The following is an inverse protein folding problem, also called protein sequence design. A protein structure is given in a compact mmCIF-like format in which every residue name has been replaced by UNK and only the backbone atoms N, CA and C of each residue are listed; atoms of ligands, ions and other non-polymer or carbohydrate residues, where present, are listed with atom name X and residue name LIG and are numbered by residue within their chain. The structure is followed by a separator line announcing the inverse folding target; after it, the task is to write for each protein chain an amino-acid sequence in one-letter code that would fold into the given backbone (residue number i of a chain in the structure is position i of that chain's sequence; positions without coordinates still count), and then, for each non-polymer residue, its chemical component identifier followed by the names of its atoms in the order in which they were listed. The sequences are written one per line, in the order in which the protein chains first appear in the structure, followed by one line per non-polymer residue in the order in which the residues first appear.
data_IF_826957653607
#
_entry.id   IF_826957653607
#
_cell.length_a   1.000
_cell.length_b   1.000
_cell.length_c   1.000
_cell.angle_alpha   90.00
_cell.angle_beta   90.00
_cell.angle_gamma   90.00
#
_symmetry.space_group_name_H-M   'P 1'
#
loop_
_entity.id
_entity.type
_entity.pdbx_description
1 polymer ?
#
# COMPACT_ATOMS: atom_id res chain seq x y z
N UNK A 1 2.44 -3.09 37.97
CA UNK A 1 2.64 -4.26 38.47
C UNK A 1 4.57 -4.40 38.13
N UNK A 2 5.20 -4.91 38.78
CA UNK A 2 6.65 -4.74 39.09
C UNK A 2 7.10 -6.81 38.78
N UNK A 3 7.55 -6.72 38.27
CA UNK A 3 8.03 -8.69 37.80
C UNK A 3 9.76 -8.21 38.00
N UNK A 4 10.53 -8.83 38.96
CA UNK A 4 11.76 -8.63 39.30
C UNK A 4 12.11 -10.30 38.76
N UNK A 5 13.13 -10.26 38.57
CA UNK A 5 13.80 -11.46 38.27
C UNK A 5 15.29 -11.58 38.84
N UNK A 6 15.49 -12.53 39.58
CA UNK A 6 16.59 -12.84 40.28
C UNK A 6 18.05 -13.48 39.46
N UNK A 7 19.24 -12.44 39.41
CA UNK A 7 20.05 -13.23 39.23
C UNK A 7 20.69 -14.32 37.90
N UNK A 8 21.44 -13.73 37.14
CA UNK A 8 22.69 -14.65 37.05
C UNK A 8 22.80 -14.64 35.26
N UNK A 9 23.04 -13.58 33.86
CA UNK A 9 23.06 -13.86 32.94
C UNK A 9 23.90 -12.26 32.58
N UNK A 10 25.10 -12.27 32.42
CA UNK A 10 26.34 -11.12 32.15
C UNK A 10 25.94 -10.48 30.42
N UNK A 11 25.36 -9.88 30.09
CA UNK A 11 25.02 -9.47 28.64
C UNK A 11 26.41 -8.20 28.48
N UNK A 12 27.47 -8.98 27.75
CA UNK A 12 28.67 -8.23 27.79
C UNK A 12 28.47 -6.68 27.10
N UNK A 13 28.52 -5.65 27.61
CA UNK A 13 28.86 -3.79 27.74
C UNK A 13 30.18 -3.84 27.36
N UNK A 14 30.64 -3.53 26.06
CA UNK A 14 31.91 -2.54 25.61
C UNK A 14 31.83 -1.49 26.39
N UNK A 15 33.56 -0.97 25.94
CA UNK A 15 34.28 -0.58 27.31
C UNK A 15 33.20 0.92 27.69
N UNK A 16 33.32 1.35 28.98
CA UNK A 16 32.68 2.43 28.92
C UNK A 16 34.05 3.48 28.51
N UNK A 17 33.40 4.87 27.53
CA UNK A 17 34.57 5.71 27.23
C UNK A 17 34.52 7.03 28.15
N UNK A 18 35.61 6.99 28.03
CA UNK A 18 36.46 7.76 29.20
C UNK A 18 35.50 9.62 28.89
N UNK A 19 35.26 9.85 29.89
CA UNK A 19 34.76 11.29 29.96
C UNK A 19 35.49 12.74 29.04
N UNK A 20 35.09 12.66 28.04
CA UNK A 20 35.34 13.15 26.80
C UNK A 20 35.32 13.68 25.48
N UNK A 21 35.02 11.88 25.28
CA UNK A 21 34.29 12.13 23.86
C UNK A 21 33.22 12.15 23.55
N UNK A 22 32.00 12.84 24.13
CA UNK A 22 30.97 12.77 24.02
C UNK A 22 30.85 14.59 23.41
N UNK A 23 30.40 14.47 22.12
CA UNK A 23 29.98 16.35 21.27
C UNK A 23 28.93 16.52 22.03
N UNK A 24 28.44 18.03 22.76
CA UNK A 24 27.44 18.26 23.33
C UNK A 24 26.34 18.74 22.83
N UNK A 25 26.00 18.02 22.08
CA UNK A 25 24.13 17.92 21.20
C UNK A 25 22.89 18.19 22.56
N UNK A 26 23.35 17.70 23.71
CA UNK A 26 22.40 18.06 24.92
C UNK A 26 21.53 19.07 24.85
N UNK A 27 20.23 18.93 25.35
CA UNK A 27 19.09 20.28 25.61
C UNK A 27 19.73 21.50 26.64
N UNK A 28 19.79 22.35 25.63
CA UNK A 28 20.32 23.78 26.57
C UNK A 28 20.03 24.02 27.53
N UNK A 29 18.26 23.28 27.41
CA UNK A 29 17.54 23.55 29.23
C UNK A 29 17.80 23.00 30.29
N UNK A 30 18.11 21.56 29.76
CA UNK A 30 18.54 20.64 30.66
C UNK A 30 20.52 21.21 31.17
N UNK A 31 21.24 21.89 30.40
CA UNK A 31 22.65 22.37 30.61
C UNK A 31 21.95 23.60 31.52
N UNK A 32 21.26 24.60 31.36
CA UNK A 32 20.38 25.29 32.20
C UNK A 32 20.11 25.50 33.74
N UNK A 33 18.93 24.36 33.90
CA UNK A 33 19.01 24.25 35.08
C UNK A 33 20.18 23.43 35.47
N UNK A 34 20.74 22.32 35.07
CA UNK A 34 21.99 21.66 35.88
C UNK A 34 23.00 23.11 36.61
N UNK A 35 23.37 24.21 35.87
CA UNK A 35 24.16 24.65 35.70
C UNK A 35 23.57 26.37 37.20
N UNK A 36 22.21 25.97 36.91
CA UNK A 36 21.65 26.87 38.03
C UNK A 36 21.11 26.19 39.22
N UNK A 37 21.62 24.65 39.22
CA UNK A 37 21.36 23.99 40.39
C UNK A 37 23.10 23.74 41.32
N UNK A 38 23.74 24.59 41.19
CA UNK A 38 25.53 24.44 41.26
C UNK A 38 25.33 24.65 43.02
N UNK A 39 25.62 23.49 43.65
CA UNK A 39 25.79 23.31 45.26
C UNK A 39 24.71 22.57 46.01
N UNK A 40 24.27 21.99 45.03
CA UNK A 40 23.01 21.23 45.85
C UNK A 40 23.91 19.55 45.27
N UNK A 41 23.89 18.33 45.90
CA UNK A 41 24.11 17.14 45.80
C UNK A 41 22.58 16.69 45.13
N UNK A 42 22.52 16.59 43.85
CA UNK A 42 21.48 16.02 42.77
C UNK A 42 22.32 14.57 42.55
N UNK A 43 21.45 13.60 42.90
CA UNK A 43 21.10 12.57 42.33
C UNK A 43 20.71 12.41 41.14
N UNK A 44 21.39 12.55 39.72
CA UNK A 44 20.79 12.43 38.47
C UNK A 44 20.46 11.19 37.99
N UNK A 45 19.95 10.21 38.16
CA UNK A 45 19.73 9.27 37.27
C UNK A 45 19.58 9.26 35.98
N UNK A 46 21.00 9.55 35.44
CA UNK A 46 20.89 9.56 33.96
C UNK A 46 20.09 7.96 33.21
N UNK A 47 18.49 8.30 32.78
CA UNK A 47 18.16 7.11 31.83
C UNK A 47 18.83 7.38 30.57
N UNK A 48 19.37 6.35 29.87
CA UNK A 48 19.83 6.60 28.63
C UNK A 48 19.03 6.17 28.00
N UNK A 49 18.05 6.98 27.12
CA UNK A 49 16.47 7.18 26.60
C UNK A 49 17.53 7.00 24.80
N UNK A 50 17.98 5.68 24.46
CA UNK A 50 18.06 5.14 23.09
C UNK A 50 17.57 6.46 21.44
N UNK A 51 19.02 6.92 21.90
CA UNK A 51 19.79 7.95 20.98
C UNK A 51 19.39 7.01 19.47
N UNK A 52 20.22 5.60 19.84
CA UNK A 52 19.77 4.77 18.40
C UNK A 52 19.32 3.12 18.41
N UNK A 53 18.16 3.35 19.13
CA UNK A 53 17.58 1.82 18.69
C UNK A 53 16.59 2.30 17.46
N UNK A 54 17.14 0.97 16.88
CA UNK A 54 16.64 0.92 15.06
C UNK A 54 14.98 1.40 15.26
N UNK A 55 14.87 2.75 14.49
CA UNK A 55 13.26 2.86 14.62
C UNK A 55 12.67 4.38 15.57
N UNK A 56 13.70 4.64 16.57
CA UNK A 56 13.12 5.71 16.99
C UNK A 56 13.08 6.97 16.23
N UNK A 57 14.00 6.92 15.16
CA UNK A 57 13.85 8.08 13.95
C UNK A 57 12.07 8.40 13.72
N UNK A 58 10.86 7.23 13.71
CA UNK A 58 9.59 7.50 13.71
C UNK A 58 8.77 8.44 14.22
N UNK A 59 9.65 8.51 15.71
CA UNK A 59 9.09 9.81 17.02
C UNK A 59 9.04 10.84 16.21
N UNK A 60 10.04 11.16 15.91
CA UNK A 60 11.03 12.29 15.16
C UNK A 60 9.72 13.34 14.27
N UNK A 61 9.45 12.12 13.41
CA UNK A 61 8.64 11.87 12.15
C UNK A 61 7.36 12.17 12.40
N UNK A 62 6.64 11.76 13.56
CA UNK A 62 5.25 12.28 14.12
C UNK A 62 5.41 13.60 14.71
N UNK A 63 6.53 13.82 15.41
CA UNK A 63 6.54 14.73 16.40
C UNK A 63 6.67 16.16 15.10
N UNK A 64 7.14 16.29 13.48
CA UNK A 64 7.01 16.73 12.99
C UNK A 64 5.76 16.85 12.30
N UNK A 65 5.02 16.00 11.86
CA UNK A 65 3.61 15.93 11.18
C UNK A 65 2.60 16.76 12.38
N UNK A 66 2.79 16.21 13.62
CA UNK A 66 1.84 17.03 14.66
C UNK A 66 2.23 18.46 14.37
N UNK A 67 3.32 18.98 14.49
CA UNK A 67 3.77 20.25 14.33
C UNK A 67 3.20 21.12 12.88
N UNK A 68 3.21 20.40 11.57
CA UNK A 68 3.11 20.55 10.31
C UNK A 68 1.21 21.36 10.65
N UNK A 69 0.56 20.15 11.31
CA UNK A 69 -1.02 20.56 10.86
C UNK A 69 -1.54 21.28 11.87
N UNK A 70 -0.80 21.16 13.42
CA UNK A 70 -1.26 21.89 14.45
C UNK A 70 -1.58 23.50 13.87
N UNK A 71 -1.82 24.35 14.76
CA UNK A 71 -2.09 25.92 14.40
C UNK A 71 -0.87 26.48 14.96
N UNK A 72 -0.84 27.12 13.34
CA UNK A 72 0.57 27.92 13.06
C UNK A 72 2.06 27.11 12.61
N UNK A 73 1.60 26.03 12.12
CA UNK A 73 2.17 25.36 10.97
C UNK A 73 1.32 25.72 9.84
N UNK A 74 1.94 24.28 8.87
CA UNK A 74 1.42 24.63 7.54
C UNK A 74 0.19 24.96 6.79
N UNK A 75 -0.34 25.52 6.43
CA UNK A 75 -1.48 25.63 6.00
C UNK A 75 -2.20 24.41 5.14
N UNK A 76 -1.21 24.35 4.05
CA UNK A 76 -1.66 23.23 2.92
C UNK A 76 -2.01 21.96 4.23
N UNK A 77 -0.73 21.50 4.58
CA UNK A 77 -1.20 20.63 5.93
C UNK A 77 -2.06 20.41 6.33
N UNK A 78 -2.68 21.56 7.05
CA UNK A 78 -3.71 21.65 8.13
C UNK A 78 -5.53 21.44 7.02
N UNK A 79 -5.02 21.48 6.09
CA UNK A 79 -6.56 21.60 4.80
C UNK A 79 -7.04 20.23 4.61
N UNK A 80 -5.46 19.24 4.67
CA UNK A 80 -5.60 17.72 4.30
C UNK A 80 -6.84 17.05 5.00
N UNK A 81 -7.68 16.04 4.00
CA UNK A 81 -8.45 15.25 4.30
C UNK A 81 -8.07 14.17 4.33
N UNK A 82 -8.66 12.54 5.00
CA UNK A 82 -8.32 11.31 4.01
C UNK A 82 -8.96 11.23 2.82
N UNK A 83 -9.42 11.88 2.16
CA UNK A 83 -10.36 11.75 0.67
C UNK A 83 -9.41 12.75 -0.32
N UNK A 84 -9.15 13.97 0.28
CA UNK A 84 -7.69 14.30 -0.10
C UNK A 84 -6.40 13.90 -0.73
N UNK A 85 -6.12 13.14 0.33
CA UNK A 85 -4.51 12.41 0.28
C UNK A 85 -4.82 10.83 -0.24
N UNK A 86 -5.99 10.41 -0.28
CA UNK A 86 -5.88 9.26 -0.90
C UNK A 86 -5.38 8.87 -2.42
N UNK A 87 -5.39 9.67 -3.54
CA UNK A 87 -4.55 9.75 -4.60
C UNK A 87 -2.93 9.49 -4.46
N UNK A 88 -2.75 10.83 -3.66
CA UNK A 88 -1.21 10.59 -3.48
C UNK A 88 -0.85 9.23 -2.92
N UNK A 89 -1.61 8.63 -1.69
CA UNK A 89 -0.86 7.40 -1.39
C UNK A 89 -0.72 6.35 -2.29
N UNK A 90 -1.64 6.40 -3.53
CA UNK A 90 -2.21 5.29 -4.03
C UNK A 90 -0.83 5.83 -5.20
N UNK A 91 0.12 6.85 -5.64
CA UNK A 91 0.74 7.33 -6.50
C UNK A 91 2.02 6.85 -5.80
N UNK A 92 2.33 7.12 -4.55
CA UNK A 92 3.84 6.62 -3.70
C UNK A 92 3.72 5.30 -3.62
N UNK A 93 2.81 4.78 -3.62
CA UNK A 93 2.26 3.08 -3.43
C UNK A 93 2.85 2.49 -5.02
N UNK A 94 2.65 3.08 -6.08
CA UNK A 94 3.04 2.82 -7.41
C UNK A 94 4.65 3.42 -7.84
N UNK A 95 5.06 4.23 -7.07
CA UNK A 95 6.37 5.17 -7.41
C UNK A 95 7.22 3.68 -6.20
N UNK A 96 7.30 3.49 -5.23
CA UNK A 96 7.56 2.78 -4.22
C UNK A 96 7.57 1.32 -5.33
N UNK A 97 6.80 0.59 -6.16
CA UNK A 97 6.41 -0.35 -6.45
C UNK A 97 7.13 -0.53 -8.28
N UNK A 98 7.51 0.64 -8.68
CA UNK A 98 8.00 0.87 -9.39
C UNK A 98 10.17 0.76 -9.24
N UNK A 99 10.02 1.21 -8.10
CA UNK A 99 11.07 1.18 -7.71
C UNK A 99 12.28 -0.18 -7.17
N UNK A 100 11.13 -1.09 -6.85
CA UNK A 100 11.39 -2.43 -6.35
C UNK A 100 11.58 -2.84 -7.91
N UNK A 101 10.34 -2.66 -9.35
CA UNK A 101 10.86 -3.01 -10.44
C UNK A 101 11.93 -3.20 -11.04
N UNK A 102 12.59 -1.68 -10.72
CA UNK A 102 13.66 -0.93 -11.41
C UNK A 102 15.10 -1.30 -10.45
N UNK A 103 15.17 -2.26 -9.41
CA UNK A 103 15.83 -2.58 -8.86
C UNK A 103 16.71 -1.35 -8.04
N UNK A 104 16.18 -0.30 -8.07
CA UNK A 104 16.64 0.81 -7.34
C UNK A 104 16.45 1.15 -5.81
N UNK A 105 17.34 0.42 -5.42
CA UNK A 105 17.19 0.84 -3.22
C UNK A 105 17.76 1.79 -3.15
N UNK A 106 17.85 2.94 -4.08
CA UNK A 106 17.94 4.83 -3.29
C UNK A 106 16.56 5.21 -3.53
N UNK A 107 15.87 5.22 -4.76
CA UNK A 107 14.84 5.43 -5.11
C UNK A 107 13.18 4.97 -3.84
N UNK A 108 13.64 3.39 -3.93
CA UNK A 108 12.78 2.78 -2.82
C UNK A 108 13.10 2.95 -1.50
N UNK A 109 13.93 3.79 -1.07
CA UNK A 109 14.17 4.33 0.03
C UNK A 109 13.08 5.45 0.61
N UNK A 110 13.50 6.25 -0.46
CA UNK A 110 13.00 7.67 -0.62
C UNK A 110 11.26 7.38 -0.96
N UNK A 111 10.77 6.70 -1.43
CA UNK A 111 8.71 6.04 -1.72
C UNK A 111 8.47 5.60 -0.74
N UNK A 112 9.17 4.63 0.16
CA UNK A 112 8.85 4.08 1.46
C UNK A 112 8.57 5.10 2.71
N UNK A 113 9.35 5.96 2.54
CA UNK A 113 9.13 7.47 3.29
C UNK A 113 7.91 8.15 2.92
N UNK A 114 8.08 8.17 1.85
CA UNK A 114 6.37 8.76 1.02
C UNK A 114 5.42 8.16 1.50
N UNK A 115 5.34 6.67 1.23
CA UNK A 115 4.13 5.88 1.94
C UNK A 115 3.96 6.18 3.82
N UNK A 116 4.85 6.45 4.26
CA UNK A 116 4.95 6.43 5.65
C UNK A 116 4.63 7.81 5.91
N UNK A 117 5.10 8.54 5.46
CA UNK A 117 4.15 10.32 5.55
C UNK A 117 2.28 10.02 5.33
N UNK A 118 2.11 9.16 4.07
CA UNK A 118 0.68 9.16 4.18
C UNK A 118 0.05 8.46 5.26
N UNK A 119 0.79 7.31 5.43
CA UNK A 119 0.15 6.98 7.17
C UNK A 119 0.07 7.68 8.02
N UNK A 120 1.40 8.52 8.27
CA UNK A 120 1.13 9.46 9.37
C UNK A 120 0.28 10.70 9.71
N UNK A 121 -0.16 11.27 8.05
CA UNK A 121 -0.86 12.04 7.62
C UNK A 121 -2.52 11.76 8.21
N UNK A 122 -3.01 10.12 7.74
CA UNK A 122 -4.16 9.70 7.93
C UNK A 122 -4.49 9.15 9.69
N UNK A 123 -3.35 9.28 10.70
CA UNK A 123 -3.20 8.85 11.37
C UNK A 123 -3.47 10.23 12.19
N UNK A 124 -2.93 11.28 11.71
CA UNK A 124 -2.99 12.39 12.74
C UNK A 124 -4.21 13.26 12.53
N UNK A 125 -5.47 13.13 11.10
CA UNK A 125 -6.23 13.41 10.54
C UNK A 125 -7.00 12.49 11.42
N UNK A 126 -7.18 12.02 11.36
CA UNK A 126 -7.81 10.85 12.56
C UNK A 126 -8.06 11.25 14.28
N UNK A 127 -6.94 11.32 14.81
CA UNK A 127 -6.79 11.73 16.21
C UNK A 127 -7.12 13.22 16.29
N UNK A 128 -7.14 14.15 15.15
CA UNK A 128 -7.72 15.28 15.12
C UNK A 128 -9.38 15.47 15.18
N UNK A 129 -10.02 14.40 14.52
CA UNK A 129 -11.68 14.07 15.38
C UNK A 129 -12.11 14.14 16.51
N UNK A 130 -10.67 13.83 17.55
CA UNK A 130 -10.76 13.92 18.75
C UNK A 130 -10.81 15.14 19.62
N UNK A 131 -11.12 16.24 18.59
CA UNK A 131 -10.54 17.65 19.30
C UNK A 131 -10.95 19.08 18.67
N UNK A 132 -12.28 19.00 18.12
CA UNK A 132 -13.23 20.34 17.26
C UNK A 132 -14.60 20.15 18.08
N UNK A 133 -14.24 19.84 19.65
CA UNK A 133 -15.17 20.67 20.46
C UNK A 133 -14.58 21.91 20.58
N UNK A 134 -15.06 22.94 19.63
CA UNK A 134 -15.34 24.51 19.95
C UNK A 134 -14.49 25.00 20.46
N UNK A 135 -13.79 26.28 20.35
CA UNK A 135 -12.91 27.53 19.98
C UNK A 135 -13.06 28.06 21.68
N UNK A 136 -12.74 27.32 22.58
CA UNK A 136 -12.82 28.18 24.22
C UNK A 136 -10.73 27.26 24.73
N UNK A 137 -10.16 28.17 25.03
CA UNK A 137 -8.96 28.94 25.31
C UNK A 137 -8.38 28.01 26.64
N UNK A 138 -8.92 26.70 27.07
CA UNK A 138 -8.76 25.87 27.72
C UNK A 138 -7.88 24.45 28.05
N UNK A 139 -7.67 24.42 25.97
CA UNK A 139 -7.22 22.94 25.87
C UNK A 139 -5.38 22.70 25.78
N UNK A 140 -4.98 23.21 26.59
CA UNK A 140 -3.47 23.11 26.95
C UNK A 140 -3.41 22.30 27.89
N UNK A 141 -4.05 22.24 29.13
CA UNK A 141 -4.08 21.23 30.70
C UNK A 141 -4.43 20.15 30.38
N UNK A 142 -5.63 19.73 29.23
CA UNK A 142 -6.01 18.78 29.00
C UNK A 142 -5.41 17.48 28.42
N UNK A 143 -4.33 17.95 27.98
CA UNK A 143 -3.86 17.20 27.00
C UNK A 143 -2.79 16.11 27.80
N UNK A 144 -2.47 16.32 29.46
CA UNK A 144 -1.30 16.08 29.99
C UNK A 144 -2.10 15.19 30.81
N UNK A 145 -3.79 15.08 31.11
CA UNK A 145 -4.16 14.32 31.70
C UNK A 145 -4.97 13.18 31.10
N UNK A 146 -5.50 13.50 29.52
CA UNK A 146 -5.98 12.44 28.79
C UNK A 146 -4.88 11.30 28.44
N UNK A 147 -3.86 11.48 28.36
CA UNK A 147 -2.99 10.63 27.74
C UNK A 147 -2.34 9.56 28.64
N UNK A 148 -3.00 9.26 30.47
CA UNK A 148 -2.75 8.97 31.21
C UNK A 148 -4.28 8.06 31.69
N UNK A 149 -5.46 8.19 31.01
CA UNK A 149 -6.10 7.58 31.63
C UNK A 149 -6.78 6.89 29.92
N UNK A 150 -6.80 5.23 29.47
CA UNK A 150 -6.90 4.80 28.42
C UNK A 150 -8.64 4.66 28.29
N UNK A 151 -9.40 5.36 29.16
CA UNK A 151 -10.59 4.49 29.57
C UNK A 151 -11.15 5.76 29.02
N UNK A 152 -10.99 7.11 28.62
CA UNK A 152 -11.53 8.32 28.16
C UNK A 152 -11.19 8.79 26.73
N UNK A 153 -11.51 7.54 25.98
CA UNK A 153 -11.97 7.95 24.25
C UNK A 153 -13.21 7.84 23.87
N UNK A 154 -14.18 9.07 24.08
CA UNK A 154 -15.30 9.46 23.79
C UNK A 154 -15.73 9.05 22.71
N UNK A 155 -15.04 8.88 21.36
CA UNK A 155 -15.17 8.79 20.39
C UNK A 155 -14.69 7.32 19.62
N UNK A 156 -15.87 6.44 19.54
CA UNK A 156 -15.22 5.08 18.97
C UNK A 156 -14.53 4.67 17.75
N UNK A 157 -14.32 6.04 17.36
CA UNK A 157 -13.87 6.07 15.88
C UNK A 157 -12.92 7.37 15.68
N UNK A 158 -12.59 7.52 16.85
CA UNK A 158 -10.77 8.17 16.51
C UNK A 158 -9.72 7.40 17.08
N UNK A 159 -8.41 7.30 16.45
CA UNK A 159 -7.37 6.57 16.32
C UNK A 159 -6.67 7.46 16.10
N UNK A 160 -5.16 7.21 16.54
CA UNK A 160 -3.75 7.49 16.22
C UNK A 160 -2.98 6.66 15.38
N UNK A 161 -1.29 7.04 15.34
CA UNK A 161 -0.30 6.23 14.98
C UNK A 161 0.19 4.99 16.12
N UNK A 162 0.08 5.31 17.12
CA UNK A 162 0.21 4.45 18.17
C UNK A 162 -1.09 3.32 18.02
N UNK A 163 -2.18 3.69 17.67
CA UNK A 163 -3.62 2.52 17.81
C UNK A 163 -2.57 1.92 16.45
N UNK A 164 -2.72 2.32 15.04
CA UNK A 164 -1.94 1.82 13.83
C UNK A 164 -0.66 0.70 14.42
N UNK A 165 0.11 1.31 14.83
CA UNK A 165 1.02 0.92 15.53
C UNK A 165 1.32 -1.05 16.43
N UNK A 166 0.44 -0.41 17.21
CA UNK A 166 0.00 -1.46 18.11
C UNK A 166 -0.84 -2.73 17.67
N UNK A 167 -1.97 -1.88 16.50
CA UNK A 167 -3.03 -2.87 15.80
C UNK A 167 -2.28 -4.05 14.83
N UNK A 168 -1.19 -3.26 14.09
CA UNK A 168 -0.07 -4.15 13.61
C UNK A 168 0.78 -4.95 14.05
N UNK A 169 1.00 -4.55 15.41
CA UNK A 169 2.31 -5.64 16.39
C UNK A 169 1.88 -6.48 16.68
N UNK A 170 0.09 -6.81 17.29
CA UNK A 170 -1.00 -7.33 18.02
C UNK A 170 -1.29 -8.68 16.79
N UNK A 171 -1.58 -8.14 15.59
CA UNK A 171 -1.62 -8.77 14.40
C UNK A 171 -0.89 -10.02 14.17
N UNK A 172 0.72 -8.79 14.01
CA UNK A 172 1.74 -10.17 13.41
C UNK A 172 1.98 -10.51 14.58
N UNK A 173 2.05 -10.72 15.85
CA UNK A 173 2.37 -11.61 17.14
C UNK A 173 1.28 -12.89 16.83
N UNK A 174 0.28 -12.20 16.80
CA UNK A 174 -1.33 -13.22 17.04
C UNK A 174 -0.94 -14.44 15.21
N UNK A 175 -0.60 -13.84 14.48
CA UNK A 175 -0.15 -14.89 13.35
C UNK A 175 0.43 -15.00 13.72
N UNK A 176 1.70 -15.06 14.63
CA UNK A 176 2.86 -15.88 13.98
C UNK A 176 3.09 -16.61 15.91
N UNK A 177 1.90 -17.49 15.79
CA UNK A 177 1.86 -18.67 16.69
C UNK A 177 3.02 -19.75 16.50
N UNK A 178 3.69 -19.76 15.59
CA UNK A 178 4.92 -20.75 15.54
C UNK A 178 6.52 -19.46 16.07
N UNK A 179 6.36 -18.40 16.56
CA UNK A 179 7.46 -17.81 16.40
C UNK A 179 7.54 -16.94 17.94
N UNK A 180 5.86 -16.72 18.35
CA UNK A 180 5.56 -16.02 19.64
C UNK A 180 5.29 -16.95 20.53
N UNK A 181 4.55 -18.06 19.87
CA UNK A 181 3.68 -18.92 20.55
C UNK A 181 4.35 -20.40 20.76
N UNK A 182 3.36 -21.49 20.83
CA UNK A 182 4.14 -22.80 21.19
C UNK A 182 3.37 -23.47 19.76
N UNK A 183 3.06 -22.98 18.45
CA UNK A 183 2.60 -23.85 17.69
C UNK A 183 3.85 -24.07 16.88
N UNK A 184 4.01 -25.46 16.54
CA UNK A 184 5.43 -26.35 15.24
C UNK A 184 4.90 -25.83 14.14
N UNK A 185 5.33 -25.84 12.90
CA UNK A 185 4.85 -25.72 11.62
C UNK A 185 6.21 -26.48 10.79
N UNK A 186 5.92 -27.16 9.76
CA UNK A 186 7.27 -28.04 9.17
C UNK A 186 6.74 -26.96 7.51
N UNK A 187 7.74 -26.24 7.30
CA UNK A 187 7.85 -25.32 6.27
C UNK A 187 7.12 -24.21 5.84
N UNK A 188 7.30 -23.57 4.82
CA UNK A 188 6.24 -22.42 4.05
C UNK A 188 4.62 -22.54 4.21
N UNK A 189 4.51 -24.04 3.33
CA UNK A 189 3.44 -24.23 3.33
C UNK A 189 2.08 -24.36 4.29
N UNK A 190 3.12 -25.12 5.52
CA UNK A 190 2.17 -25.71 7.41
C UNK A 190 2.04 -24.19 7.52
N UNK A 191 2.75 -23.13 7.03
CA UNK A 191 2.62 -21.59 7.87
C UNK A 191 1.80 -20.93 7.25
N UNK A 192 1.07 -20.80 5.74
CA UNK A 192 0.37 -20.63 5.13
C UNK A 192 -0.65 -21.35 4.94
N UNK A 193 -1.02 -22.30 5.10
CA UNK A 193 -2.20 -23.52 5.89
C UNK A 193 -2.43 -22.76 7.33
N UNK A 194 -1.64 -22.17 8.14
CA UNK A 194 -2.09 -21.80 9.46
C UNK A 194 -2.23 -20.36 9.70
N UNK A 195 -1.63 -19.85 8.80
CA UNK A 195 -1.97 -18.32 8.59
C UNK A 195 -3.57 -18.11 7.71
N UNK A 196 -3.55 -18.98 7.10
CA UNK A 196 -5.05 -18.83 6.50
C UNK A 196 -6.31 -19.06 7.28
N UNK A 197 -6.09 -20.20 8.78
CA UNK A 197 -7.19 -20.74 9.44
C UNK A 197 -7.52 -19.60 10.54
N UNK A 198 -5.98 -18.56 10.88
CA UNK A 198 -6.21 -17.96 12.15
C UNK A 198 -6.95 -16.72 11.07
N UNK A 199 -6.46 -16.17 9.73
CA UNK A 199 -7.21 -15.22 9.13
C UNK A 199 -9.07 -15.13 8.57
N UNK A 200 -9.49 -16.64 8.80
CA UNK A 200 -10.99 -17.15 8.37
C UNK A 200 -12.00 -17.29 9.68
N UNK A 201 -10.75 -17.43 10.92
CA UNK A 201 -11.57 -16.88 12.14
C UNK A 201 -11.12 -15.60 12.49
N UNK A 202 -10.46 -14.83 12.41
CA UNK A 202 -10.40 -13.30 12.56
C UNK A 202 -11.21 -12.58 11.93
N UNK A 203 -12.12 -12.84 10.83
CA UNK A 203 -12.72 -11.90 9.38
C UNK A 203 -14.01 -12.45 9.56
N UNK A 204 -14.14 -13.46 10.10
CA UNK A 204 -15.61 -14.00 10.44
C UNK A 204 -16.28 -13.98 9.14
N UNK A 205 -15.92 -13.98 7.79
CA UNK A 205 -16.85 -13.09 6.76
C UNK A 205 -17.77 -14.20 6.43
N UNK A 206 -19.02 -13.44 6.14
CA UNK A 206 -20.18 -13.88 5.61
C UNK A 206 -20.22 -14.72 3.99
N UNK A 207 -19.50 -13.59 3.27
CA UNK A 207 -18.91 -13.85 1.83
C UNK A 207 -17.53 -14.15 1.48
N UNK A 208 -17.19 -14.88 0.32
CA UNK A 208 -15.72 -15.11 -0.15
C UNK A 208 -15.35 -13.97 -0.45
N UNK A 209 -15.92 -13.18 -0.94
CA UNK A 209 -15.79 -11.90 -1.81
C UNK A 209 -15.74 -10.60 -0.39
N UNK A 210 -16.05 -10.80 0.45
CA UNK A 210 -15.59 -10.01 2.12
C UNK A 210 -14.20 -9.28 2.00
N UNK A 211 -13.91 -8.20 2.18
CA UNK A 211 -12.75 -7.18 2.39
C UNK A 211 -11.73 -7.62 1.14
N UNK A 212 -12.52 -7.76 0.21
CA UNK A 212 -11.92 -7.30 -1.66
C UNK A 212 -12.27 -6.06 -1.70
N UNK A 213 -11.01 -5.08 -2.16
CA UNK A 213 -10.84 -3.28 -2.22
C UNK A 213 -11.65 -3.89 -3.30
N UNK A 214 -12.56 -3.27 -3.92
CA UNK A 214 -13.47 -2.90 -5.49
C UNK A 214 -12.35 -1.90 -6.18
N UNK A 215 -12.12 -0.85 -5.57
CA UNK A 215 -10.79 0.24 -6.45
C UNK A 215 -9.77 -0.30 -6.49
N UNK A 216 -9.60 -1.60 -6.08
CA UNK A 216 -7.95 -1.98 -7.21
C UNK A 216 -8.20 -2.04 -8.34
N UNK A 217 -7.14 -2.20 -9.08
CA UNK A 217 -7.00 -1.84 -10.60
C UNK A 217 -8.38 -3.97 -11.28
N UNK A 218 -8.07 -3.26 -12.34
CA UNK A 218 -9.39 -4.26 -13.08
C UNK A 218 -8.63 -6.29 -12.90
N UNK A 219 -7.56 -5.79 -13.42
CA UNK A 219 -6.69 -7.22 -13.77
C UNK A 219 -6.52 -8.23 -12.26
N UNK A 220 -6.08 -7.47 -11.16
CA UNK A 220 -5.48 -7.31 -9.90
C UNK A 220 -6.87 -7.65 -9.25
N UNK A 221 -8.32 -7.20 -8.93
CA UNK A 221 -9.52 -7.43 -8.65
C UNK A 221 -10.27 -8.89 -9.57
N UNK A 222 -10.17 -8.64 -10.37
CA UNK A 222 -10.33 -10.13 -10.99
C UNK A 222 -9.58 -11.34 -10.78
N UNK A 223 -8.14 -11.29 -10.69
CA UNK A 223 -7.60 -12.25 -10.42
C UNK A 223 -7.57 -12.61 -9.06
N UNK A 224 -8.39 -11.55 -8.00
CA UNK A 224 -8.40 -11.67 -6.59
C UNK A 224 -9.63 -12.52 -6.39
N UNK A 225 -10.98 -12.26 -7.18
CA UNK A 225 -12.04 -12.50 -7.11
C UNK A 225 -12.07 -13.86 -7.78
N UNK A 226 -11.13 -14.16 -8.69
CA UNK A 226 -11.15 -16.02 -8.95
C UNK A 226 -10.36 -16.74 -8.28
N UNK A 227 -9.65 -16.14 -7.34
CA UNK A 227 -8.79 -16.87 -6.11
C UNK A 227 -9.76 -17.54 -5.13
N UNK A 228 -9.87 -16.22 -4.67
CA UNK A 228 -11.61 -16.19 -3.52
C UNK A 228 -12.13 -17.63 -4.26
N UNK A 229 -12.87 -17.57 -5.14
CA UNK A 229 -13.92 -18.47 -6.06
C UNK A 229 -13.03 -19.72 -5.88
N UNK A 230 -11.80 -19.86 -6.25
CA UNK A 230 -11.33 -21.37 -6.75
C UNK A 230 -10.88 -21.73 -4.91
N UNK A 231 -10.29 -21.14 -4.24
CA UNK A 231 -10.20 -21.93 -2.76
C UNK A 231 -11.28 -22.13 -2.36
N UNK A 232 -12.62 -22.25 -2.56
CA UNK A 232 -13.82 -22.41 -1.97
C UNK A 232 -13.90 -23.69 -2.95
N UNK A 233 -13.44 -23.84 -3.80
CA UNK A 233 -13.89 -25.02 -4.70
C UNK A 233 -14.76 -24.39 -5.58
N UNK A 234 -15.38 -23.30 -5.97
CA UNK A 234 -15.74 -23.00 -7.25
C UNK A 234 -15.37 -23.73 -8.21
N UNK A 235 -16.15 -24.12 -9.51
CA UNK A 235 -15.70 -24.88 -10.86
C UNK A 235 -15.25 -23.66 -11.96
N UNK A 236 -14.38 -23.80 -12.40
CA UNK A 236 -13.56 -22.92 -13.35
C UNK A 236 -14.74 -22.68 -14.35
N UNK A 237 -15.54 -23.33 -14.85
CA UNK A 237 -17.17 -22.91 -15.74
C UNK A 237 -17.53 -22.27 -15.23
N UNK A 238 -18.27 -22.22 -14.20
CA UNK A 238 -18.66 -21.07 -13.12
C UNK A 238 -18.23 -20.09 -13.11
N UNK A 239 -16.84 -19.52 -12.39
CA UNK A 239 -16.45 -18.76 -12.88
C UNK A 239 -15.99 -18.14 -13.98
N UNK A 240 -16.01 -18.55 -14.69
CA UNK A 240 -15.75 -17.81 -16.24
C UNK A 240 -17.03 -17.69 -17.16
N UNK A 241 -18.27 -18.18 -16.10
CA UNK A 241 -19.64 -18.22 -16.91
C UNK A 241 -19.52 -18.44 -18.76
N UNK A 242 -18.63 -19.01 -19.26
CA UNK A 242 -18.70 -19.28 -20.83
C UNK A 242 -18.87 -20.96 -20.59
N UNK A 243 -19.27 -21.84 -19.53
CA UNK A 243 -19.54 -22.75 -20.29
C UNK A 243 -18.44 -23.85 -20.04
N UNK A 244 -17.33 -23.11 -20.22
CA UNK A 244 -15.93 -23.99 -20.58
C UNK A 244 -15.18 -24.17 -19.68
N UNK A 245 -14.93 -25.50 -19.17
CA UNK A 245 -13.36 -25.79 -18.29
C UNK A 245 -12.27 -25.70 -18.39
N UNK A 246 -11.84 -25.09 -19.48
CA UNK A 246 -10.26 -24.55 -19.57
C UNK A 246 -11.03 -23.23 -20.03
N UNK A 247 -9.86 -21.92 -19.94
CA UNK A 247 -9.22 -20.78 -19.79
C UNK A 247 -9.02 -20.67 -20.93
N UNK A 248 -8.11 -21.49 -21.87
CA UNK A 248 -7.62 -21.51 -22.83
C UNK A 248 -8.73 -21.30 -23.75
N UNK A 249 -9.62 -22.67 -23.60
CA UNK A 249 -11.04 -22.68 -24.49
C UNK A 249 -12.02 -21.57 -25.01
N UNK A 250 -12.06 -20.77 -23.23
CA UNK A 250 -12.95 -20.13 -23.39
C UNK A 250 -12.27 -18.34 -23.88
N UNK A 251 -11.02 -18.40 -23.63
CA UNK A 251 -10.30 -17.12 -24.27
C UNK A 251 -10.28 -17.48 -26.11
N UNK A 252 -10.69 -18.70 -26.67
CA UNK A 252 -10.74 -18.80 -27.90
C UNK A 252 -11.82 -18.64 -28.48
N UNK A 253 -13.03 -19.10 -27.77
CA UNK A 253 -14.32 -18.75 -28.03
C UNK A 253 -14.78 -17.53 -28.11
N UNK A 254 -14.25 -16.73 -27.09
CA UNK A 254 -14.64 -15.08 -26.76
C UNK A 254 -13.82 -14.38 -27.92
N UNK A 255 -12.72 -14.82 -28.39
CA UNK A 255 -12.50 -14.20 -29.70
C UNK A 255 -13.03 -14.40 -30.83
N UNK A 256 -13.40 -15.73 -31.12
CA UNK A 256 -14.45 -16.02 -32.24
C UNK A 256 -15.95 -15.16 -31.79
N UNK A 257 -16.03 -15.01 -31.06
CA UNK A 257 -17.54 -14.13 -31.05
C UNK A 257 -17.65 -12.85 -30.94
N UNK A 258 -16.37 -12.17 -30.37
CA UNK A 258 -15.88 -11.02 -30.47
C UNK A 258 -16.22 -10.48 -32.05
N UNK A 259 -14.97 -11.36 -32.87
CA UNK A 259 -15.06 -11.01 -34.56
C UNK A 259 -15.96 -11.13 -35.15
N UNK A 260 -17.04 -12.18 -34.54
CA UNK A 260 -18.24 -12.30 -35.40
C UNK A 260 -18.86 -11.02 -35.27
N UNK A 261 -18.63 -10.30 -33.71
CA UNK A 261 -20.05 -9.12 -33.24
C UNK A 261 -19.17 -7.66 -33.78
N UNK A 262 -17.93 -7.62 -34.12
CA UNK A 262 -17.41 -6.82 -34.96
C UNK A 262 -17.58 -6.87 -36.53
N UNK A 263 -17.84 -7.76 -37.11
CA UNK A 263 -18.48 -7.59 -38.33
C UNK A 263 -19.59 -7.30 -38.77
N UNK A 264 -20.86 -7.70 -37.70
CA UNK A 264 -22.16 -6.99 -37.50
C UNK A 264 -21.74 -5.40 -38.38
N UNK A 265 -22.74 -4.90 -39.35
CA UNK A 265 -22.73 -3.57 -39.35
C UNK A 265 -23.55 -3.00 -38.28
N UNK A 266 -23.36 -1.88 -37.68
CA UNK A 266 -23.80 -1.18 -36.42
C UNK A 266 -25.31 -1.25 -37.04
N UNK A 267 -26.18 -1.79 -36.20
CA UNK A 267 -27.59 -1.87 -36.19
C UNK A 267 -28.50 -0.31 -35.86
N UNK A 268 -28.92 0.34 -37.32
CA UNK A 268 -29.57 1.70 -37.10
C UNK A 268 -30.12 1.61 -35.69
N UNK A 269 -29.93 2.57 -34.90
CA UNK A 269 -30.41 3.28 -33.53
C UNK A 269 -31.67 2.71 -33.52
N UNK A 270 -32.30 1.18 -33.05
CA UNK A 270 -33.39 0.85 -32.81
C UNK A 270 -34.14 1.44 -31.61
N UNK A 271 -35.23 1.35 -31.21
CA UNK A 271 -36.36 2.43 -29.81
C UNK A 271 -35.67 2.48 -28.91
N UNK A 272 -35.87 3.29 -27.87
CA UNK A 272 -35.54 3.21 -26.59
C UNK A 272 -36.26 1.89 -25.62
N UNK A 273 -35.03 1.59 -25.52
CA UNK A 273 -35.68 0.21 -24.65
C UNK A 273 -36.59 0.39 -23.11
N UNK A 274 -37.62 -0.30 -23.39
CA UNK A 274 -39.18 0.09 -22.35
C UNK A 274 -37.94 0.20 -21.06
N UNK A 275 -38.39 0.86 -19.58
CA UNK A 275 -38.04 1.39 -18.38
C UNK A 275 -38.47 0.67 -17.94
N UNK A 276 -37.79 -0.68 -16.95
CA UNK A 276 -37.87 -1.31 -15.92
C UNK A 276 -36.90 -2.49 -15.75
N UNK A 277 -36.19 -2.81 -16.29
CA UNK A 277 -35.15 -3.87 -16.59
C UNK A 277 -33.49 -2.85 -15.59
N UNK A 278 -32.91 -3.63 -14.87
CA UNK A 278 -31.71 -3.28 -14.42
C UNK A 278 -30.67 -3.08 -15.58
N UNK A 279 -30.22 -1.60 -16.01
CA UNK A 279 -29.14 -2.13 -16.92
C UNK A 279 -27.71 -2.76 -16.64
N UNK A 280 -27.96 -3.71 -17.30
CA UNK A 280 -26.30 -4.55 -17.42
C UNK A 280 -25.86 -3.63 -18.35
N UNK A 281 -25.11 -2.09 -17.93
CA UNK A 281 -25.17 -1.44 -19.50
C UNK A 281 -24.04 -1.55 -19.92
N UNK A 282 -23.83 -2.46 -20.88
CA UNK A 282 -22.95 -2.21 -22.20
C UNK A 282 -23.17 -2.97 -23.53
N UNK A 283 -22.92 -2.59 -24.28
CA UNK A 283 -22.79 -3.37 -25.53
C UNK A 283 -22.72 -4.41 -25.56
N UNK A 284 -23.26 -5.45 -26.49
CA UNK A 284 -22.26 -6.85 -26.79
C UNK A 284 -21.48 -7.30 -26.85
N UNK A 285 -20.89 -6.13 -27.85
CA UNK A 285 -18.94 -6.37 -27.57
C UNK A 285 -18.43 -5.92 -26.59
N UNK A 286 -18.84 -5.12 -25.87
CA UNK A 286 -18.24 -4.67 -24.80
C UNK A 286 -18.34 -5.89 -23.31
N UNK A 287 -19.56 -6.37 -22.95
CA UNK A 287 -19.80 -7.45 -22.38
C UNK A 287 -18.98 -8.42 -22.98
N UNK A 288 -18.56 -8.93 -24.28
CA UNK A 288 -17.56 -9.85 -24.47
C UNK A 288 -16.11 -9.55 -24.36
N UNK A 289 -15.70 -8.43 -24.74
CA UNK A 289 -14.35 -7.84 -24.56
C UNK A 289 -14.05 -7.95 -22.93
N UNK A 290 -15.14 -7.72 -21.72
CA UNK A 290 -15.09 -7.94 -20.36
C UNK A 290 -14.88 -9.12 -20.12
N UNK A 291 -15.59 -10.41 -20.40
CA UNK A 291 -15.81 -12.08 -20.85
C UNK A 291 -14.36 -12.26 -21.07
N UNK A 292 -14.06 -11.22 -22.02
CA UNK A 292 -12.18 -12.60 -22.68
C UNK A 292 -11.34 -11.52 -22.12
N UNK A 293 -11.37 -10.50 -21.11
CA UNK A 293 -10.43 -9.98 -20.44
C UNK A 293 -10.32 -10.80 -18.93
N UNK A 294 -11.26 -11.19 -18.49
CA UNK A 294 -11.89 -11.95 -17.40
C UNK A 294 -11.28 -13.61 -17.84
N UNK A 295 -11.45 -14.23 -18.51
CA UNK A 295 -10.65 -15.67 -19.00
C UNK A 295 -9.69 -15.42 -19.75
N UNK A 296 -8.95 -14.16 -20.05
CA UNK A 296 -7.71 -13.87 -19.97
C UNK A 296 -7.09 -13.98 -18.81
N UNK A 297 -7.11 -13.44 -17.49
CA UNK A 297 -6.87 -13.22 -16.39
C UNK A 297 -6.89 -14.90 -15.39
N UNK A 298 -7.94 -15.39 -16.17
CA UNK A 298 -8.21 -17.21 -15.21
C UNK A 298 -6.92 -17.85 -15.70
N UNK A 299 -6.86 -17.40 -17.32
CA UNK A 299 -5.68 -17.86 -18.18
C UNK A 299 -4.05 -17.47 -17.46
N UNK A 300 -3.71 -16.47 -17.67
CA UNK A 300 -2.74 -16.40 -16.60
C UNK A 300 -2.38 -16.92 -15.33
N UNK A 301 -3.32 -16.53 -14.36
CA UNK A 301 -3.55 -17.54 -13.15
C UNK A 301 -2.87 -19.10 -13.45
N UNK A 302 -3.74 -19.65 -14.26
CA UNK A 302 -3.38 -21.06 -14.18
C UNK A 302 -2.08 -21.26 -14.60
N UNK A 303 -1.13 -19.94 -15.41
CA UNK A 303 -0.08 -20.43 -16.09
C UNK A 303 1.51 -19.96 -14.75
N UNK A 304 0.54 -19.37 -13.75
CA UNK A 304 1.29 -18.57 -12.45
C UNK A 304 1.90 -17.48 -12.60
N UNK A 305 1.25 -16.92 -13.66
CA UNK A 305 1.37 -15.08 -14.18
C UNK A 305 0.27 -14.17 -13.38
N UNK A 306 1.03 -13.32 -12.95
CA UNK A 306 0.41 -12.33 -12.07
C UNK A 306 -0.16 -11.46 -13.71
N UNK A 307 -1.18 -11.14 -14.01
CA UNK A 307 -1.90 -10.40 -15.19
C UNK A 307 -1.45 -9.03 -15.50
N UNK A 308 -1.71 -8.88 -14.09
CA UNK A 308 -1.07 -7.10 -13.97
C UNK A 308 -0.31 -6.67 -13.96
N UNK A 309 0.91 -7.13 -13.26
CA UNK A 309 2.05 -7.39 -13.65
C UNK A 309 2.63 -7.69 -15.18
N UNK A 310 2.34 -8.41 -16.02
CA UNK A 310 2.45 -8.99 -17.32
C UNK A 310 1.87 -7.72 -18.43
N UNK A 311 0.67 -7.10 -18.28
CA UNK A 311 0.25 -6.05 -18.52
C UNK A 311 1.02 -4.67 -18.86
N UNK A 312 1.55 -4.48 -17.53
CA UNK A 312 2.14 -3.29 -17.21
C UNK A 312 3.34 -3.31 -18.11
N UNK A 313 4.29 -4.61 -18.08
CA UNK A 313 5.70 -5.17 -18.53
C UNK A 313 5.27 -4.64 -20.53
N UNK A 314 3.84 -5.35 -21.01
CA UNK A 314 3.91 -4.84 -21.66
C UNK A 314 3.73 -3.75 -22.46
N UNK A 315 2.87 -2.98 -21.75
CA UNK A 315 2.77 -1.63 -21.93
C UNK A 315 4.22 -0.83 -21.56
N UNK A 316 5.22 -0.55 -20.63
CA UNK A 316 6.07 -0.31 -20.75
C UNK A 316 7.06 -0.39 -22.04
N UNK A 317 7.17 -2.03 -22.09
CA UNK A 317 8.00 -1.97 -23.72
C UNK A 317 7.02 -1.16 -24.80
N UNK A 318 5.96 -1.50 -25.09
CA UNK A 318 5.77 -0.42 -25.80
C UNK A 318 5.87 1.16 -26.06
N UNK A 319 5.62 1.71 -24.80
CA UNK A 319 6.31 2.87 -24.58
C UNK A 319 7.79 2.96 -24.62
N UNK A 320 8.29 2.13 -24.45
CA UNK A 320 10.14 2.32 -24.75
C UNK A 320 10.49 2.24 -25.97
N UNK A 321 9.67 1.16 -26.80
CA UNK A 321 9.69 1.37 -28.09
C UNK A 321 9.35 2.47 -29.26
N UNK A 322 8.61 2.84 -28.52
CA UNK A 322 7.47 4.05 -29.17
C UNK A 322 8.61 5.28 -29.03
N UNK A 323 9.29 5.66 -27.60
CA UNK A 323 9.87 6.65 -27.97
C UNK A 323 11.65 6.33 -28.40
N UNK A 324 12.22 5.55 -28.50
CA UNK A 324 13.11 5.17 -28.98
C UNK A 324 12.83 5.63 -31.02
N UNK A 325 11.65 5.18 -31.14
CA UNK A 325 11.41 4.82 -32.71
C UNK A 325 11.16 6.89 -32.90
N UNK A 326 10.59 7.60 -31.66
CA UNK A 326 10.38 8.97 -31.58
C UNK A 326 11.56 9.66 -32.00
N UNK A 327 12.80 9.29 -30.98
CA UNK A 327 13.53 9.93 -31.18
C UNK A 327 15.08 9.53 -32.46
N UNK A 328 14.75 8.15 -32.99
CA UNK A 328 15.32 7.76 -34.26
C UNK A 328 14.54 8.93 -35.26
N UNK A 329 13.37 9.28 -35.73
CA UNK A 329 12.59 10.08 -36.22
C UNK A 329 13.34 11.58 -36.17
N UNK A 330 13.46 12.22 -34.76
CA UNK A 330 13.83 13.49 -34.80
C UNK A 330 15.29 13.41 -35.15
N UNK A 331 16.16 12.12 -34.83
CA UNK A 331 17.57 12.40 -35.57
C UNK A 331 17.91 12.29 -36.73
N UNK A 332 16.50 11.73 -37.62
CA UNK A 332 16.40 11.91 -38.88
C UNK A 332 15.98 13.75 -39.74
N UNK A 333 15.98 14.11 -38.36
CA UNK A 333 15.51 15.79 -38.71
C UNK A 333 14.23 16.02 -39.14
N UNK A 334 13.35 14.41 -38.82
CA UNK A 334 12.15 15.30 -39.33
C UNK A 334 11.02 15.48 -37.46
N UNK A 335 9.88 16.22 -38.09
CA UNK A 335 8.87 16.55 -36.65
C UNK A 335 8.19 15.27 -36.34
N UNK A 336 8.17 14.46 -35.34
CA UNK A 336 7.24 13.57 -34.69
C UNK A 336 5.99 13.38 -35.23
N UNK A 337 5.86 15.37 -35.02
CA UNK A 337 4.06 14.96 -35.31
C UNK A 337 3.41 15.33 -36.69
N UNK A 338 4.53 15.30 -37.35
CA UNK A 338 4.22 15.06 -39.23
C UNK A 338 4.42 13.89 -39.92
N UNK A 339 4.86 12.47 -38.79
CA UNK A 339 5.41 11.52 -39.18
C UNK A 339 4.52 10.88 -39.69
N UNK A 340 4.16 10.73 -41.07
CA UNK A 340 3.83 9.81 -41.44
C UNK A 340 3.74 7.82 -40.90
N UNK A 341 2.40 7.09 -41.75
CA UNK A 341 2.92 5.39 -41.45
C UNK A 341 4.03 5.17 -41.62
N UNK A 342 5.01 5.73 -42.87
CA UNK A 342 5.78 4.91 -43.45
C UNK A 342 6.79 5.61 -43.07
N UNK A 343 7.06 6.66 -42.41
CA UNK A 343 8.26 7.67 -41.54
C UNK A 343 8.28 6.67 -39.78
N UNK A 344 7.34 6.24 -39.32
CA UNK A 344 6.69 5.65 -38.09
C UNK A 344 7.73 4.19 -38.35
N UNK A 345 7.24 3.33 -39.76
CA UNK A 345 7.75 1.64 -40.17
C UNK A 345 9.29 1.91 -40.50
N UNK A 346 9.52 2.96 -40.78
CA UNK A 346 10.88 3.25 -41.09
C UNK A 346 11.87 3.37 -40.18
N UNK A 347 11.23 3.99 -38.52
CA UNK A 347 11.99 4.55 -38.09
C UNK A 347 11.94 3.99 -36.68
N UNK A 348 10.84 2.39 -36.48
CA UNK A 348 10.58 1.48 -35.78
C UNK A 348 11.77 0.85 -35.18
N UNK A 349 12.26 0.32 -34.02
CA UNK A 349 13.21 -0.22 -33.72
C UNK A 349 12.78 -2.05 -34.06
N UNK A 350 13.71 -2.85 -34.34
CA UNK A 350 13.37 -3.92 -34.69
C UNK A 350 13.27 -5.08 -33.20
N UNK A 351 12.73 -5.78 -33.36
CA UNK A 351 12.76 -6.48 -31.55
C UNK A 351 13.48 -7.03 -31.32
N UNK A 352 14.63 -7.34 -32.10
CA UNK A 352 16.38 -7.57 -31.74
C UNK A 352 16.89 -6.11 -30.93
N UNK A 353 16.75 -4.85 -31.39
CA UNK A 353 17.46 -4.01 -30.55
C UNK A 353 16.79 -3.22 -29.59
N UNK A 354 15.35 -4.39 -29.24
CA UNK A 354 15.09 -3.47 -27.74
C UNK A 354 15.30 -4.70 -26.76
N UNK A 355 16.19 -4.62 -25.77
CA UNK A 355 16.68 -4.69 -24.71
C UNK A 355 15.53 -6.10 -24.26
N UNK A 356 15.53 -7.28 -24.25
CA UNK A 356 15.02 -7.58 -23.27
C UNK A 356 15.26 -7.75 -21.84
N UNK A 357 13.97 -7.26 -21.38
CA UNK A 357 14.53 -6.94 -19.40
C UNK A 357 14.81 -8.47 -18.66
#
# INVERSE_FOLDING_TARGET
MWLATPAGGMLGFGEVPRAGEVEPTGDRELLDVLAASAGVDLTVTVVQGSHDLPGARLLDAVAVMDRLRSPGGCPWDAEQTHTSLASYLLEEAYEAYQAIEDDNHADLREELGDVLMQVLFHARIAAEGNGRADGTSDGEAARDEAARDEGARNDETAWDIDDVAAGLTDKLVRRHPHVFGSVTVDGVAAVETNWDKIKDVEKGRRSVTEGIPLSQPALALAAKLQKRAVKVGVPVDLILATGRVSPAEAVADLVGDLARATDRPPTPAGTPAEAGTPATSGTPAETTIGDLLFAAVALARQAGVDPEAALRTSARRFRDTLAAAEDAIRTAGLDVRDAGADSWRTHWPSSEEIPAD
#
